data_IF_517293612761
#
_entry.id   IF_517293612761
#
_cell.length_a   1.000
_cell.length_b   1.000
_cell.length_c   1.000
_cell.angle_alpha   90.00
_cell.angle_beta   90.00
_cell.angle_gamma   90.00
#
_symmetry.space_group_name_H-M   'P 1'
#
loop_
_entity.id
_entity.type
_entity.pdbx_description
1 polymer ?
#
# COMPACT_ATOMS: atom_id res chain seq x y z
N UNK A 1 -35.69 27.40 -22.90
CA UNK A 1 -35.54 26.36 -21.32
C UNK A 1 -34.96 25.53 -21.51
N UNK A 2 -33.39 24.99 -22.11
CA UNK A 2 -32.86 23.62 -21.88
C UNK A 2 -32.13 23.24 -20.37
N UNK A 3 -32.93 22.53 -19.58
CA UNK A 3 -32.25 22.09 -18.33
C UNK A 3 -31.79 20.89 -18.51
N UNK A 4 -30.30 20.58 -18.87
CA UNK A 4 -29.60 19.68 -18.94
C UNK A 4 -28.11 20.17 -17.67
N UNK A 5 -28.87 19.05 -16.63
CA UNK A 5 -27.87 19.54 -15.75
C UNK A 5 -26.52 19.16 -15.82
N UNK A 6 -25.79 19.75 -15.52
CA UNK A 6 -23.82 19.74 -15.41
C UNK A 6 -23.35 17.95 -15.70
N UNK A 7 -22.56 18.18 -16.59
CA UNK A 7 -22.01 16.82 -16.75
C UNK A 7 -21.72 16.21 -15.32
N UNK A 8 -22.22 14.85 -15.08
CA UNK A 8 -21.52 13.72 -13.95
C UNK A 8 -19.97 13.05 -14.26
N UNK A 9 -19.29 14.48 -14.20
CA UNK A 9 -17.76 13.92 -13.38
C UNK A 9 -18.29 12.76 -12.73
N UNK A 10 -17.65 11.81 -12.73
CA UNK A 10 -17.61 10.58 -12.63
C UNK A 10 -16.28 10.59 -12.05
N UNK A 11 -16.99 10.15 -10.27
CA UNK A 11 -16.58 10.55 -8.72
C UNK A 11 -14.89 9.53 -8.84
N UNK A 12 -14.10 9.49 -9.53
CA UNK A 12 -12.82 9.10 -9.62
C UNK A 12 -11.75 10.08 -8.97
N UNK A 13 -11.20 10.09 -8.00
CA UNK A 13 -9.64 10.78 -7.46
C UNK A 13 -8.13 9.80 -7.72
N UNK A 14 -7.61 10.66 -8.62
CA UNK A 14 -5.83 10.00 -8.82
C UNK A 14 -5.45 10.75 -7.52
N UNK A 15 -4.37 9.17 -6.86
CA UNK A 15 -3.78 9.35 -5.53
C UNK A 15 -2.65 8.68 -6.56
N UNK A 16 -1.08 9.49 -7.05
CA UNK A 16 -0.11 8.83 -7.65
C UNK A 16 -0.58 7.88 -8.79
N UNK A 17 -0.41 6.32 -8.63
CA UNK A 17 -0.74 5.91 -9.66
C UNK A 17 -2.06 5.08 -9.53
N UNK A 18 -3.12 5.49 -7.95
CA UNK A 18 -3.96 4.59 -8.01
C UNK A 18 -5.57 5.57 -8.18
N UNK A 19 -5.85 4.92 -9.04
CA UNK A 19 -7.80 5.50 -8.82
C UNK A 19 -8.42 4.79 -7.58
N UNK A 20 -9.36 6.01 -7.14
CA UNK A 20 -9.78 5.87 -6.00
C UNK A 20 -11.31 6.03 -6.15
N UNK A 21 -12.22 5.61 -5.95
CA UNK A 21 -14.09 5.86 -6.10
C UNK A 21 -14.45 6.01 -4.54
N UNK A 22 -15.43 6.58 -4.58
CA UNK A 22 -15.71 6.78 -2.75
C UNK A 22 -15.88 5.73 -2.10
N UNK A 23 -16.47 4.57 -3.43
CA UNK A 23 -16.54 3.24 -2.50
C UNK A 23 -15.87 1.93 -2.08
N UNK A 24 -14.97 2.67 -2.81
CA UNK A 24 -13.64 2.10 -2.10
C UNK A 24 -13.25 2.51 -0.73
N UNK A 25 -13.67 4.14 -0.08
CA UNK A 25 -12.89 4.58 1.20
C UNK A 25 -14.75 4.79 2.09
N UNK A 26 -15.53 3.89 1.75
CA UNK A 26 -16.52 3.84 2.34
C UNK A 26 -16.43 3.12 3.31
N UNK A 27 -16.00 2.09 3.72
CA UNK A 27 -15.12 1.31 4.38
C UNK A 27 -14.73 1.99 6.05
N UNK A 28 -14.39 2.82 5.23
CA UNK A 28 -13.74 3.65 6.67
C UNK A 28 -14.53 4.09 7.49
N UNK A 29 -16.04 4.83 7.00
CA UNK A 29 -17.25 5.79 7.58
C UNK A 29 -17.89 4.58 8.82
N UNK A 30 -17.74 3.47 8.14
CA UNK A 30 -18.63 2.24 9.31
C UNK A 30 -18.17 1.58 9.95
N UNK A 31 -18.32 1.66 11.40
CA UNK A 31 -17.35 0.98 12.37
C UNK A 31 -17.11 -0.46 12.57
N UNK A 32 -17.56 -1.32 11.21
CA UNK A 32 -17.83 -2.78 11.27
C UNK A 32 -17.42 -3.41 9.97
N UNK A 33 -17.02 -3.00 9.03
CA UNK A 33 -16.02 -3.56 7.51
C UNK A 33 -14.59 -3.57 7.97
N UNK A 34 -14.54 -4.02 7.08
CA UNK A 34 -13.01 -4.82 7.02
C UNK A 34 -12.59 -3.52 6.11
N UNK A 35 -11.08 -3.23 6.38
CA UNK A 35 -10.37 -1.80 5.37
C UNK A 35 -9.63 -2.36 4.61
N UNK A 36 -10.30 -2.03 3.04
CA UNK A 36 -9.88 -2.59 1.63
C UNK A 36 -8.65 -2.18 1.16
N UNK A 37 -7.77 -3.08 0.72
CA UNK A 37 -6.27 -2.85 0.17
C UNK A 37 -5.94 -1.33 -0.36
N UNK A 38 -6.95 -0.97 -1.02
CA UNK A 38 -7.00 0.14 -1.89
C UNK A 38 -7.04 1.38 -0.98
N UNK A 39 -7.77 1.47 0.36
CA UNK A 39 -7.62 2.66 1.33
C UNK A 39 -6.16 2.20 1.67
N UNK A 40 -5.54 1.17 2.17
CA UNK A 40 -4.23 1.23 3.04
C UNK A 40 -3.27 2.07 1.75
N UNK A 41 -3.44 1.54 -0.03
CA UNK A 41 -2.39 1.76 -0.71
C UNK A 41 -2.18 2.97 -1.22
N UNK A 42 -3.56 4.07 -1.17
CA UNK A 42 -4.05 5.03 -1.18
C UNK A 42 -3.60 6.00 -0.18
N UNK A 43 -3.44 5.76 1.17
CA UNK A 43 -3.14 6.35 2.32
C UNK A 43 -1.56 6.43 2.41
N UNK A 44 -0.93 5.05 1.88
CA UNK A 44 0.56 5.22 1.48
C UNK A 44 0.87 6.10 0.29
N UNK A 45 0.51 5.91 -0.51
CA UNK A 45 0.69 7.19 -1.92
C UNK A 45 0.14 8.30 -1.28
N UNK A 46 -0.53 9.02 -0.47
CA UNK A 46 -1.27 10.48 0.08
C UNK A 46 -0.08 10.65 1.20
N UNK A 47 0.38 9.79 2.38
CA UNK A 47 1.55 9.61 2.87
C UNK A 47 3.40 10.74 2.29
N UNK A 48 3.27 10.00 1.38
CA UNK A 48 4.31 10.21 -0.16
C UNK A 48 4.34 11.69 -0.27
N UNK A 49 2.88 12.08 -1.30
CA UNK A 49 2.64 13.00 -1.90
C UNK A 49 2.34 14.35 -1.08
N UNK A 50 2.28 13.97 0.27
CA UNK A 50 2.29 15.22 1.18
C UNK A 50 3.60 15.52 1.98
N UNK A 51 4.39 14.33 2.07
CA UNK A 51 6.05 14.32 2.25
C UNK A 51 6.80 15.33 0.73
N UNK A 52 6.31 14.68 -0.26
CA UNK A 52 7.08 15.36 -1.02
C UNK A 52 6.47 17.32 -1.34
N UNK A 53 5.18 17.84 -0.97
CA UNK A 53 4.95 18.92 -0.66
C UNK A 53 5.60 19.60 0.44
N UNK A 54 5.63 19.40 1.26
CA UNK A 54 6.17 19.64 2.49
C UNK A 54 7.89 19.89 2.36
N UNK A 55 8.30 19.01 1.09
CA UNK A 55 9.93 19.55 1.14
C UNK A 55 10.92 18.97 1.95
N UNK A 56 10.10 18.05 2.90
CA UNK A 56 11.54 17.34 4.22
C UNK A 56 12.44 15.93 3.30
N UNK A 57 13.44 15.63 4.13
CA UNK A 57 14.03 14.61 3.44
C UNK A 57 12.93 13.12 3.50
N UNK A 58 12.81 12.04 2.22
CA UNK A 58 11.92 10.99 2.82
C UNK A 58 13.20 9.88 2.55
N UNK A 59 13.35 9.45 3.28
CA UNK A 59 13.96 8.42 4.22
C UNK A 59 13.16 6.68 4.20
N UNK A 60 12.04 6.50 3.44
CA UNK A 60 11.17 6.06 3.71
C UNK A 60 10.39 5.60 2.43
N UNK A 61 10.36 4.32 2.03
CA UNK A 61 9.26 3.89 1.10
C UNK A 61 8.21 3.25 1.45
N UNK A 62 6.96 3.49 1.02
CA UNK A 62 5.63 2.54 1.14
C UNK A 62 4.94 1.79 0.30
N UNK A 63 5.65 0.64 0.42
CA UNK A 63 4.92 -0.22 -0.72
C UNK A 63 3.26 -0.44 -0.44
N UNK A 64 2.48 -0.92 -2.07
CA UNK A 64 1.38 -1.35 -1.90
C UNK A 64 1.35 -2.94 -1.69
N UNK A 65 0.15 -3.04 -0.74
CA UNK A 65 -0.63 -4.16 -0.49
C UNK A 65 -0.17 -5.48 -1.03
N UNK A 66 -0.13 -5.25 -2.62
CA UNK A 66 -0.17 -6.29 -3.79
C UNK A 66 1.14 -7.06 -3.64
N UNK A 67 1.89 -5.87 -3.20
CA UNK A 67 3.56 -6.56 -3.43
C UNK A 67 3.75 -7.73 -2.80
N UNK A 68 3.79 -8.67 -1.54
CA UNK A 68 4.21 -9.22 -0.80
C UNK A 68 3.44 -10.31 -1.77
N UNK A 69 1.92 -10.30 -1.74
CA UNK A 69 1.14 -11.34 -3.14
C UNK A 69 1.68 -11.59 -4.11
N UNK A 70 2.38 -10.73 -4.93
CA UNK A 70 3.04 -10.80 -6.51
C UNK A 70 4.52 -11.46 -6.63
N UNK A 71 4.81 -11.17 -4.84
CA UNK A 71 6.69 -11.26 -4.59
C UNK A 71 6.47 -13.13 -3.93
N UNK A 72 5.45 -13.46 -3.90
CA UNK A 72 4.97 -15.08 -3.43
C UNK A 72 5.01 -16.01 -4.37
N UNK A 73 4.79 -15.21 -6.10
CA UNK A 73 4.77 -15.95 -6.96
C UNK A 73 3.36 -17.10 -6.74
N UNK A 74 2.86 -16.68 -6.49
CA UNK A 74 1.29 -17.69 -6.20
C UNK A 74 0.48 -17.01 -6.94
N UNK A 75 0.26 -15.85 -7.06
CA UNK A 75 -0.41 -15.04 -8.32
C UNK A 75 0.14 -14.83 -9.83
N UNK A 76 -0.51 -15.36 -10.67
CA UNK A 76 -0.02 -15.47 -12.26
C UNK A 76 -0.53 -13.71 -12.43
N UNK A 77 0.15 -12.93 -13.43
CA UNK A 77 -0.05 -11.64 -13.09
C UNK A 77 -1.24 -11.09 -14.04
N UNK A 78 -2.50 -11.40 -13.73
CA UNK A 78 -3.32 -11.09 -14.74
C UNK A 78 -4.47 -9.96 -14.01
N UNK A 79 -3.65 -8.65 -14.55
CA UNK A 79 -4.40 -7.23 -14.39
C UNK A 79 -3.94 -6.37 -13.09
N UNK A 80 -3.00 -7.00 -12.68
CA UNK A 80 -2.16 -6.37 -11.12
C UNK A 80 -1.27 -5.44 -11.28
N UNK A 81 0.01 -6.10 -12.49
CA UNK A 81 0.73 -4.84 -13.00
C UNK A 81 1.95 -6.23 -12.51
N UNK A 82 3.28 -5.73 -12.61
CA UNK A 82 4.48 -6.27 -12.25
C UNK A 82 5.10 -5.83 -11.23
N UNK A 83 5.64 -6.50 -10.71
CA UNK A 83 6.68 -6.36 -9.26
C UNK A 83 7.49 -5.20 -9.50
N UNK A 84 8.07 -4.46 -10.47
CA UNK A 84 8.87 -3.95 -10.78
C UNK A 84 7.66 -2.25 -10.73
N UNK A 85 6.39 -2.06 -11.58
CA UNK A 85 5.88 -1.47 -11.33
C UNK A 85 5.40 -0.97 -10.36
N UNK A 86 5.17 -2.12 -9.03
CA UNK A 86 4.95 -1.60 -7.78
C UNK A 86 5.83 -0.92 -6.77
N UNK A 87 6.79 -1.69 -7.14
CA UNK A 87 8.33 -1.08 -6.67
C UNK A 87 9.07 0.19 -7.06
N UNK A 88 7.97 0.76 -7.93
CA UNK A 88 8.44 1.92 -8.63
C UNK A 88 7.28 2.90 -8.49
N UNK A 89 6.28 2.61 -8.44
CA UNK A 89 5.32 3.29 -7.88
C UNK A 89 5.41 4.09 -6.01
N UNK A 90 6.27 3.22 -5.41
CA UNK A 90 6.50 3.66 -4.00
C UNK A 90 7.49 4.52 -4.16
N UNK A 91 8.13 5.07 -5.14
CA UNK A 91 9.20 6.21 -5.11
C UNK A 91 8.87 7.30 -6.19
N UNK A 92 9.62 8.44 -5.70
CA UNK A 92 9.36 9.73 -6.58
C UNK A 92 9.95 9.17 -8.08
N UNK A 93 11.07 8.75 -7.62
CA UNK A 93 11.61 8.66 -9.49
C UNK A 93 11.00 7.47 -10.32
N UNK A 94 10.98 6.43 -9.45
CA UNK A 94 10.55 4.99 -10.04
C UNK A 94 11.50 4.40 -10.35
N UNK A 95 12.65 4.26 -10.04
CA UNK A 95 14.17 3.90 -10.59
C UNK A 95 14.51 2.84 -9.16
N UNK A 96 15.46 2.05 -9.46
CA UNK A 96 16.35 1.13 -8.72
C UNK A 96 16.73 1.89 -7.48
N UNK A 97 17.45 2.73 -7.84
CA UNK A 97 18.21 3.60 -7.25
C UNK A 97 17.48 4.62 -6.01
N UNK A 98 16.87 5.26 -6.66
CA UNK A 98 15.31 5.90 -5.83
C UNK A 98 14.84 5.04 -4.48
N UNK A 99 14.22 3.39 -4.64
CA UNK A 99 14.24 2.66 -3.73
C UNK A 99 15.27 2.54 -2.63
N UNK A 100 16.65 2.32 -3.02
CA UNK A 100 17.86 1.95 -2.68
C UNK A 100 18.20 3.00 -1.63
N UNK A 101 18.18 4.22 -2.12
CA UNK A 101 17.79 5.35 -1.16
C UNK A 101 17.08 5.55 0.33
N UNK A 102 15.64 4.78 0.33
CA UNK A 102 15.38 4.72 1.13
C UNK A 102 15.87 3.80 1.99
N UNK A 103 16.21 4.33 3.23
CA UNK A 103 16.87 3.34 4.77
C UNK A 103 15.44 2.61 5.13
N UNK A 104 14.12 3.06 5.14
CA UNK A 104 13.28 2.52 5.80
C UNK A 104 12.03 2.24 5.10
N UNK A 105 11.93 0.84 4.83
CA UNK A 105 10.76 -0.03 4.07
C UNK A 105 9.19 -0.64 4.55
N UNK A 106 8.45 0.24 4.55
CA UNK A 106 7.07 -0.09 4.89
C UNK A 106 5.87 -1.22 4.17
N UNK A 107 5.50 -2.14 4.25
CA UNK A 107 5.02 -3.08 3.64
C UNK A 107 3.64 -3.37 4.38
N UNK A 108 2.12 -3.06 4.10
CA UNK A 108 0.94 -3.58 4.75
C UNK A 108 0.63 -5.11 4.21
N UNK A 109 0.81 -5.90 5.22
CA UNK A 109 0.33 -7.44 4.14
C UNK A 109 -1.20 -7.39 5.04
N UNK A 110 -1.75 -8.55 4.00
CA UNK A 110 -3.04 -8.80 4.13
C UNK A 110 -3.29 -10.46 4.34
N UNK A 111 -3.34 -11.25 5.01
CA UNK A 111 -3.53 -12.61 5.08
C UNK A 111 -4.17 -13.09 5.90
N UNK A 112 -4.04 -14.88 6.26
CA UNK A 112 -4.73 -15.41 7.38
C UNK A 112 -6.28 -15.80 7.12
N UNK A 113 -6.98 -16.50 8.30
CA UNK A 113 -8.18 -16.96 8.31
C UNK A 113 -9.00 -16.68 10.02
N UNK A 114 -9.07 -15.92 10.12
CA UNK A 114 -9.92 -14.70 9.42
C UNK A 114 -9.16 -13.74 8.74
N UNK A 115 -8.86 -12.92 7.08
CA UNK A 115 -7.94 -12.00 7.17
C UNK A 115 -7.74 -10.84 7.65
N UNK A 116 -6.54 -10.66 8.33
CA UNK A 116 -5.89 -9.73 8.64
C UNK A 116 -4.69 -8.91 8.54
N UNK A 117 -4.70 -7.46 8.92
CA UNK A 117 -3.77 -6.73 8.53
C UNK A 117 -2.75 -6.73 9.37
N UNK A 118 -1.48 -6.73 9.14
CA UNK A 118 -0.56 -6.97 9.43
C UNK A 118 0.65 -5.45 9.04
N UNK A 119 1.60 -5.13 10.11
CA UNK A 119 2.46 -4.14 9.50
C UNK A 119 3.89 -4.62 9.56
N UNK A 120 4.83 -5.06 8.15
CA UNK A 120 5.87 -5.28 7.80
C UNK A 120 7.15 -3.99 7.78
N UNK A 121 8.14 -4.42 8.07
CA UNK A 121 8.89 -3.10 8.30
C UNK A 121 10.68 -3.68 7.84
N UNK A 122 11.45 -3.10 7.03
CA UNK A 122 13.08 -3.25 7.07
C UNK A 122 13.34 -1.90 7.32
N UNK A 123 14.49 -1.73 8.05
CA UNK A 123 15.38 -0.75 8.71
C UNK A 123 16.54 -0.80 8.06
N UNK A 124 17.33 -0.61 7.18
CA UNK A 124 18.48 -0.85 6.87
C UNK A 124 19.63 -0.10 7.87
N UNK A 125 19.05 0.87 8.43
CA UNK A 125 19.66 1.99 9.10
C UNK A 125 19.65 0.92 10.99
N UNK A 126 18.88 0.92 10.77
CA UNK A 126 19.07 0.44 12.09
C UNK A 126 19.32 -1.41 12.29
N UNK A 127 19.39 -1.55 10.93
CA UNK A 127 19.44 -3.83 10.95
C UNK A 127 18.65 -4.44 11.55
N UNK A 128 17.36 -3.81 11.47
CA UNK A 128 16.15 -4.39 11.71
C UNK A 128 14.98 -4.69 10.76
N UNK A 129 14.73 -5.37 11.09
CA UNK A 129 13.40 -5.97 10.40
C UNK A 129 12.12 -6.51 11.09
N UNK A 130 11.11 -6.03 11.10
CA UNK A 130 9.83 -5.89 12.02
C UNK A 130 8.48 -6.33 11.47
N UNK A 131 7.56 -6.95 12.44
CA UNK A 131 6.33 -6.76 12.49
C UNK A 131 5.59 -6.74 13.38
N UNK A 132 4.28 -5.60 13.43
CA UNK A 132 3.59 -5.47 14.02
C UNK A 132 2.54 -5.79 14.09
N UNK A 133 1.53 -6.94 14.80
CA UNK A 133 0.19 -7.37 14.84
C UNK A 133 -0.54 -6.49 15.85
N UNK A 134 -1.37 -5.81 15.10
CA UNK A 134 -2.44 -5.33 16.57
C UNK A 134 -3.27 -6.77 17.17
N UNK A 135 -3.62 -8.10 16.66
CA UNK A 135 -4.32 -9.04 17.30
C UNK A 135 -3.32 -10.39 16.90
N UNK A 136 -2.37 -10.39 17.98
CA UNK A 136 -1.41 -11.90 17.54
C UNK A 136 -2.47 -13.27 17.96
N UNK A 137 -3.07 -13.33 18.41
CA UNK A 137 -3.86 -14.43 18.73
C UNK A 137 -4.91 -14.96 17.20
N UNK A 138 -4.60 -14.28 16.25
CA UNK A 138 -5.08 -14.33 15.19
C UNK A 138 -3.55 -15.22 14.07
N UNK A 139 -2.39 -15.41 15.31
CA UNK A 139 -1.48 -16.54 14.54
C UNK A 139 -0.95 -15.66 12.96
N UNK A 140 -0.70 -14.00 13.04
CA UNK A 140 -0.17 -13.77 12.03
C UNK A 140 1.71 -13.99 11.59
N UNK A 141 2.09 -14.19 12.52
CA UNK A 141 3.48 -14.55 12.42
C UNK A 141 4.02 -15.38 11.63
N UNK A 142 2.82 -16.41 11.60
CA UNK A 142 3.08 -17.84 10.79
C UNK A 142 3.17 -17.78 9.10
N UNK A 143 2.55 -16.63 8.67
CA UNK A 143 1.90 -16.01 7.67
C UNK A 143 3.20 -15.20 6.78
N UNK A 144 3.18 -13.82 8.03
CA UNK A 144 3.96 -12.89 7.48
C UNK A 144 5.25 -13.02 7.89
N UNK A 145 6.05 -13.73 8.43
CA UNK A 145 7.42 -14.27 8.53
C UNK A 145 8.01 -14.47 7.56
N UNK A 146 6.92 -15.41 6.53
CA UNK A 146 7.22 -15.90 5.23
C UNK A 146 7.43 -14.75 4.40
N UNK A 147 6.88 -13.93 4.88
CA UNK A 147 6.50 -12.64 3.28
C UNK A 147 7.39 -11.24 3.25
N UNK A 148 8.67 -11.71 4.80
CA UNK A 148 8.94 -10.73 5.05
C UNK A 148 10.97 -11.27 4.85
N UNK A 149 10.63 -12.63 4.65
CA UNK A 149 12.06 -13.26 4.35
C UNK A 149 12.25 -13.34 2.88
N UNK A 150 11.63 -12.96 1.97
CA UNK A 150 11.74 -12.61 0.31
C UNK A 150 12.38 -11.36 -0.21
#
# INVERSE_FOLDING_TARGET
MDGTPNGLHTGYRQIRNIQVVNADIEPLVSSSRKIPATAIDVFGAWLWATKEETGGPQDWCFFPSWLAVLASGKTKSTGQGTIDEHIFAATREGTPSSVLACSRWIMPLCGGSPLHWILAWVDYAAKEIGLFDSIPELGSSSWGELASQC
#
